data_IF_401209570909
#
_entry.id   IF_401209570909
#
_cell.length_a   1.000
_cell.length_b   1.000
_cell.length_c   1.000
_cell.angle_alpha   90.00
_cell.angle_beta   90.00
_cell.angle_gamma   90.00
#
_symmetry.space_group_name_H-M   'P 1'
#
loop_
_entity.id
_entity.type
_entity.pdbx_description
1 polymer ?
#
# COMPACT_ATOMS: atom_id res chain seq x y z
N UNK A 1 -19.65 6.74 54.77
CA UNK A 1 -18.27 6.79 54.35
C UNK A 1 -18.67 5.79 52.82
N UNK A 2 -19.26 5.18 52.54
CA UNK A 2 -19.13 4.18 51.58
C UNK A 2 -19.70 4.73 50.12
N UNK A 3 -20.33 5.46 50.56
CA UNK A 3 -21.22 6.80 49.24
C UNK A 3 -19.83 7.56 48.35
N UNK A 4 -19.10 7.72 48.93
CA UNK A 4 -18.14 8.35 48.38
C UNK A 4 -17.27 7.21 47.00
N UNK A 5 -17.24 6.08 47.48
CA UNK A 5 -16.05 5.16 46.86
C UNK A 5 -16.79 4.59 45.80
N UNK A 6 -18.82 4.72 45.38
CA UNK A 6 -18.77 4.62 44.36
C UNK A 6 -18.64 5.66 43.38
N UNK A 7 -18.17 6.59 43.45
CA UNK A 7 -18.47 7.60 42.24
C UNK A 7 -16.81 7.82 41.59
N UNK A 8 -16.11 7.45 42.11
CA UNK A 8 -14.56 6.58 41.46
C UNK A 8 -14.70 5.91 40.30
N UNK A 9 -15.75 5.17 39.67
CA UNK A 9 -15.98 3.97 39.01
C UNK A 9 -16.52 4.81 37.53
N UNK A 10 -16.83 5.72 37.33
CA UNK A 10 -17.31 5.73 36.16
C UNK A 10 -15.97 7.16 35.25
N UNK A 11 -14.69 6.32 35.32
CA UNK A 11 -13.59 6.50 34.53
C UNK A 11 -14.10 6.03 33.02
N UNK A 12 -14.21 7.15 32.20
CA UNK A 12 -14.92 6.70 31.07
C UNK A 12 -14.18 5.28 30.10
N UNK A 13 -15.09 4.23 30.18
CA UNK A 13 -14.77 3.60 28.64
C UNK A 13 -15.47 4.26 28.01
N UNK A 14 -14.93 5.66 27.35
CA UNK A 14 -15.67 5.61 26.05
C UNK A 14 -14.77 4.98 25.12
N UNK A 15 -15.25 3.70 24.47
CA UNK A 15 -14.33 2.97 23.67
C UNK A 15 -14.36 3.89 22.99
N UNK A 16 -13.12 3.47 21.97
CA UNK A 16 -12.69 3.95 20.11
C UNK A 16 -14.52 3.77 19.69
N UNK A 17 -14.60 5.11 18.76
CA UNK A 17 -15.92 4.87 17.99
C UNK A 17 -15.79 4.08 16.83
N UNK A 18 -16.87 3.47 16.63
CA UNK A 18 -16.77 2.24 15.68
C UNK A 18 -16.52 3.06 14.42
N UNK A 19 -15.84 3.67 13.31
CA UNK A 19 -15.65 4.66 12.38
C UNK A 19 -15.60 3.77 11.12
N UNK A 20 -15.04 2.39 11.29
CA UNK A 20 -14.60 1.38 10.09
C UNK A 20 -16.01 0.71 9.77
N UNK A 21 -16.33 0.79 8.31
CA UNK A 21 -16.77 -0.38 7.72
C UNK A 21 -16.15 -1.01 6.81
N UNK A 22 -17.08 -2.26 6.15
CA UNK A 22 -16.45 -3.23 5.17
C UNK A 22 -15.55 -2.31 4.17
N UNK A 23 -16.47 -1.42 3.61
CA UNK A 23 -16.10 -0.54 2.33
C UNK A 23 -14.61 0.18 2.79
N UNK A 24 -14.70 0.79 3.97
CA UNK A 24 -13.43 1.48 4.49
C UNK A 24 -12.03 0.91 5.18
N UNK A 25 -12.71 -0.46 5.59
CA UNK A 25 -11.60 -1.55 6.09
C UNK A 25 -10.97 -1.99 4.70
N UNK A 26 -11.64 -2.16 3.37
CA UNK A 26 -10.82 -2.39 2.11
C UNK A 26 -10.13 -1.40 1.77
N UNK A 27 -10.47 -0.16 2.27
CA UNK A 27 -9.85 1.24 1.65
C UNK A 27 -8.37 1.29 2.33
N UNK A 28 -8.86 0.94 3.74
CA UNK A 28 -7.30 0.75 4.48
C UNK A 28 -6.52 -0.40 4.06
N UNK A 29 -6.69 -1.39 3.82
CA UNK A 29 -6.59 -2.45 3.63
C UNK A 29 -5.58 -2.37 1.55
N UNK A 30 -6.37 -1.87 0.93
CA UNK A 30 -5.86 -1.49 -0.15
C UNK A 30 -5.08 -0.17 -0.45
N UNK A 31 -5.06 0.32 0.18
CA UNK A 31 -4.06 1.75 0.32
C UNK A 31 -2.51 1.38 1.59
N UNK A 32 -2.93 0.62 2.05
CA UNK A 32 -1.57 0.32 3.00
C UNK A 32 -0.85 -0.72 2.10
N UNK A 33 -1.37 -1.76 1.28
CA UNK A 33 -0.47 -2.51 0.58
C UNK A 33 -0.14 -2.45 -0.93
N UNK A 34 -1.24 -1.52 -1.71
CA UNK A 34 -0.82 -0.89 -2.74
C UNK A 34 -0.50 0.81 -2.66
N UNK A 35 1.18 0.74 -1.98
CA UNK A 35 1.66 1.75 -2.17
C UNK A 35 2.80 2.23 -3.30
N UNK A 36 3.64 2.51 -2.80
CA UNK A 36 5.01 2.76 -4.09
C UNK A 36 5.37 1.80 -4.96
N UNK A 37 5.15 0.55 -4.75
CA UNK A 37 5.52 -0.60 -5.34
C UNK A 37 4.81 -1.15 -6.82
N UNK A 38 3.48 -0.34 -6.58
CA UNK A 38 3.06 -0.43 -8.03
C UNK A 38 3.56 0.27 -8.92
N UNK A 39 4.03 1.29 -8.49
CA UNK A 39 4.73 2.31 -9.99
C UNK A 39 6.15 1.84 -10.31
N UNK A 40 7.00 0.78 -9.24
CA UNK A 40 8.53 0.93 -9.25
C UNK A 40 9.02 -0.33 -10.19
N UNK A 41 8.45 -1.59 -8.83
CA UNK A 41 8.91 -2.67 -8.79
C UNK A 41 8.05 -3.66 -10.07
N UNK A 42 7.30 -3.81 -10.89
CA UNK A 42 6.69 -4.30 -11.96
C UNK A 42 7.82 -4.40 -13.36
N UNK A 43 8.52 -3.02 -13.47
CA UNK A 43 9.92 -2.47 -14.53
C UNK A 43 10.89 -3.01 -13.59
N UNK A 44 11.22 -2.95 -12.74
CA UNK A 44 12.41 -3.83 -11.97
C UNK A 44 12.29 -5.07 -12.14
N UNK A 45 11.18 -5.82 -11.64
CA UNK A 45 11.27 -7.40 -11.83
C UNK A 45 11.37 -7.63 -13.33
N UNK A 46 10.69 -6.73 -13.87
CA UNK A 46 11.04 -7.33 -15.64
C UNK A 46 12.19 -6.91 -16.20
N UNK A 47 12.87 -6.21 -15.82
CA UNK A 47 14.17 -5.70 -16.27
C UNK A 47 15.40 -7.11 -15.51
N UNK A 48 14.85 -7.93 -14.29
CA UNK A 48 15.90 -8.77 -13.85
C UNK A 48 15.33 -10.42 -14.44
N UNK A 49 14.07 -10.32 -14.45
CA UNK A 49 13.48 -11.60 -15.23
C UNK A 49 12.70 -11.79 -16.41
N UNK A 50 12.29 -10.76 -16.71
CA UNK A 50 11.86 -10.33 -17.95
C UNK A 50 10.55 -11.08 -17.81
N UNK A 51 10.03 -11.63 -18.92
CA UNK A 51 8.27 -12.47 -18.65
C UNK A 51 8.60 -13.00 -17.29
N UNK A 52 9.20 -13.69 -17.24
CA UNK A 52 9.24 -14.67 -16.34
C UNK A 52 8.84 -14.35 -14.78
N UNK A 53 8.94 -12.37 -14.69
CA UNK A 53 8.50 -11.99 -14.02
C UNK A 53 7.08 -12.06 -12.65
N UNK A 54 6.71 -12.52 -14.07
CA UNK A 54 4.84 -12.47 -13.84
C UNK A 54 4.85 -13.48 -13.26
N UNK A 55 5.61 -15.17 -12.86
CA UNK A 55 5.39 -16.17 -12.31
C UNK A 55 5.80 -15.28 -10.60
N UNK A 56 6.28 -14.74 -10.21
CA UNK A 56 6.66 -14.01 -9.22
C UNK A 56 5.63 -13.21 -8.55
N UNK A 57 4.95 -12.30 -9.52
CA UNK A 57 3.88 -11.60 -8.99
C UNK A 57 2.81 -12.20 -8.88
N UNK A 58 2.10 -13.77 -9.69
CA UNK A 58 1.31 -14.63 -9.35
C UNK A 58 1.24 -15.49 -8.37
N UNK A 59 2.78 -15.85 -7.83
CA UNK A 59 2.78 -16.54 -6.63
C UNK A 59 3.07 -15.95 -5.36
N UNK A 60 3.58 -14.67 -5.49
CA UNK A 60 3.34 -13.75 -4.20
C UNK A 60 1.82 -13.58 -4.26
N UNK A 61 1.16 -13.11 -4.75
CA UNK A 61 -0.13 -12.94 -4.77
C UNK A 61 -1.14 -14.28 -4.56
N UNK A 62 -0.55 -14.79 -4.59
CA UNK A 62 -1.30 -16.25 -3.70
C UNK A 62 -0.72 -16.76 -2.24
N UNK A 63 0.19 -16.45 -2.13
CA UNK A 63 1.40 -16.47 -1.10
C UNK A 63 0.35 -15.41 0.43
N UNK A 64 -0.01 -14.05 -0.81
CA UNK A 64 0.09 -13.13 0.27
C UNK A 64 -1.81 -13.08 1.08
N UNK A 65 -2.32 -14.01 0.88
CA UNK A 65 -3.29 -14.13 1.33
C UNK A 65 -3.70 -15.19 2.70
N UNK A 66 -2.57 -16.18 2.55
CA UNK A 66 -2.63 -16.33 4.40
C UNK A 66 -2.18 -15.35 5.45
N UNK A 67 -0.99 -15.24 5.03
CA UNK A 67 -0.68 -14.14 5.34
C UNK A 67 -1.19 -13.48 5.57
N UNK A 68 -2.19 -12.62 5.44
CA UNK A 68 -2.96 -11.80 5.08
C UNK A 68 -3.97 -12.16 6.55
N UNK A 69 -4.39 -13.65 6.23
CA UNK A 69 -5.57 -14.19 7.04
C UNK A 69 -5.21 -14.38 9.00
N UNK A 70 -3.81 -14.43 8.56
CA UNK A 70 -3.00 -14.22 10.07
C UNK A 70 -3.76 -13.17 10.48
N UNK A 71 -3.20 -12.09 10.29
CA UNK A 71 -3.75 -10.50 10.72
C UNK A 71 -5.09 -10.41 11.02
N UNK A 72 -5.92 -10.74 9.94
CA UNK A 72 -7.35 -10.87 9.76
C UNK A 72 -7.93 -11.50 11.23
N UNK A 73 -7.12 -12.78 11.24
CA UNK A 73 -7.61 -14.19 12.28
C UNK A 73 -7.50 -13.48 13.25
N UNK A 74 -6.31 -13.00 14.06
CA UNK A 74 -5.63 -12.64 15.27
C UNK A 74 -6.60 -11.23 15.36
N UNK A 75 -6.94 -10.11 14.89
CA UNK A 75 -7.37 -9.04 14.93
C UNK A 75 -8.62 -9.01 15.48
N UNK A 76 -9.76 -9.87 14.73
CA UNK A 76 -10.67 -10.78 14.68
C UNK A 76 -11.68 -11.27 15.88
N UNK A 77 -10.03 -12.08 16.60
CA UNK A 77 -10.18 -12.84 17.61
C UNK A 77 -10.38 -11.51 18.95
N UNK A 78 -9.57 -10.86 18.46
CA UNK A 78 -8.92 -9.71 20.13
C UNK A 78 -9.27 -8.32 19.56
N UNK A 79 -10.12 -7.67 18.96
CA UNK A 79 -10.05 -6.04 18.42
C UNK A 79 -9.42 -5.21 19.49
N UNK A 80 -8.58 -5.17 19.72
CA UNK A 80 -7.41 -3.75 20.75
C UNK A 80 -6.41 -3.35 19.58
N UNK A 81 -6.66 -2.03 19.82
CA UNK A 81 -5.95 -1.14 19.11
C UNK A 81 -4.15 -0.70 19.88
N UNK A 82 -3.29 -2.13 19.11
CA UNK A 82 -2.27 -2.48 19.36
C UNK A 82 -2.03 -3.61 18.34
N UNK A 83 -2.18 -4.20 16.99
CA UNK A 83 -1.40 -4.32 16.33
C UNK A 83 -0.75 -5.66 16.33
N UNK A 84 0.81 -5.50 15.90
CA UNK A 84 1.79 -6.31 15.76
C UNK A 84 2.45 -6.49 17.60
N UNK A 85 2.17 -5.08 17.99
CA UNK A 85 2.72 -5.23 19.57
C UNK A 85 1.97 -6.30 19.87
N UNK A 86 0.53 -6.00 20.41
CA UNK A 86 -0.66 -6.70 20.72
C UNK A 86 -0.48 -8.23 20.84
N UNK A 87 -0.30 -8.50 19.61
CA UNK A 87 -0.07 -10.26 19.58
C UNK A 87 1.00 -10.90 19.44
N UNK A 88 2.27 -9.86 19.31
CA UNK A 88 3.76 -10.71 20.12
C UNK A 88 3.54 -10.77 21.24
N UNK A 89 3.12 -9.31 22.57
CA UNK A 89 3.00 -9.35 23.82
C UNK A 89 2.43 -10.52 24.25
N UNK A 90 0.86 -11.36 23.58
CA UNK A 90 0.08 -12.14 24.22
C UNK A 90 0.89 -13.54 24.01
N UNK A 91 1.62 -13.64 22.45
CA UNK A 91 2.38 -14.65 22.36
C UNK A 91 3.67 -15.22 23.12
N UNK A 92 4.77 -14.07 23.03
CA UNK A 92 6.07 -14.12 23.63
C UNK A 92 6.12 -13.59 24.71
N UNK A 93 5.32 -12.64 25.46
CA UNK A 93 5.64 -11.44 26.31
C UNK A 93 6.42 -10.54 26.12
N UNK A 94 6.04 -9.34 27.33
CA UNK A 94 6.52 -7.72 27.07
C UNK A 94 7.19 -7.52 26.59
N UNK A 95 9.25 -8.35 26.62
CA UNK A 95 10.42 -8.52 25.93
C UNK A 95 10.56 -8.15 24.14
N UNK A 96 9.79 -9.47 23.99
CA UNK A 96 9.81 -9.54 22.71
C UNK A 96 8.37 -8.58 21.76
N UNK A 97 7.16 -8.29 22.53
CA UNK A 97 6.87 -7.23 21.97
C UNK A 97 7.20 -5.86 21.92
N UNK A 98 8.15 -5.36 22.90
CA UNK A 98 9.12 -3.94 23.22
C UNK A 98 9.40 -4.32 21.64
N UNK A 99 10.14 -5.14 21.33
CA UNK A 99 11.73 -5.47 20.30
C UNK A 99 10.88 -5.15 19.18
N UNK A 100 9.59 -5.82 19.27
CA UNK A 100 9.29 -5.51 18.23
C UNK A 100 8.28 -4.39 17.56
N UNK A 101 7.76 -4.10 18.85
CA UNK A 101 7.27 -2.82 18.43
C UNK A 101 8.15 -0.89 17.98
N UNK A 102 9.70 -1.26 18.76
CA UNK A 102 10.36 -0.38 18.29
C UNK A 102 10.81 -0.57 16.45
N UNK A 103 11.15 -1.84 16.85
CA UNK A 103 11.53 -2.18 14.71
C UNK A 103 10.42 -1.52 13.73
N UNK A 104 9.00 -1.85 14.66
CA UNK A 104 8.02 -1.34 13.45
C UNK A 104 7.83 0.12 14.09
N UNK A 105 8.42 0.65 14.62
CA UNK A 105 8.19 1.75 14.58
C UNK A 105 9.26 2.80 14.25
N UNK A 106 10.92 2.17 13.93
CA UNK A 106 11.91 2.49 13.51
C UNK A 106 11.76 2.23 12.03
N UNK A 107 10.84 0.70 11.34
CA UNK A 107 10.60 1.02 10.21
C UNK A 107 9.34 1.83 9.58
N UNK A 108 8.51 2.72 9.73
CA UNK A 108 7.44 3.76 10.28
C UNK A 108 8.25 4.94 9.82
N UNK A 109 9.21 5.57 11.11
CA UNK A 109 9.92 7.09 10.61
C UNK A 109 10.72 6.92 9.55
N UNK A 110 11.52 5.83 9.50
CA UNK A 110 12.43 5.84 7.97
C UNK A 110 11.61 5.42 7.14
N UNK A 111 10.60 4.99 6.49
CA UNK A 111 9.75 4.66 5.50
C UNK A 111 9.03 5.28 4.96
N UNK A 112 8.22 6.29 5.86
CA UNK A 112 7.48 7.76 5.97
C UNK A 112 8.06 8.51 4.77
N UNK A 113 9.14 9.25 5.36
CA UNK A 113 10.18 10.45 4.37
C UNK A 113 10.48 9.65 2.87
N UNK A 114 10.83 8.55 2.92
CA UNK A 114 11.21 7.58 1.64
C UNK A 114 10.17 7.66 0.32
N UNK A 115 8.96 7.70 1.01
CA UNK A 115 7.51 7.04 0.05
C UNK A 115 6.97 8.71 -0.55
N UNK A 116 7.19 9.53 0.56
CA UNK A 116 7.37 10.92 0.26
C UNK A 116 8.18 11.41 -0.70
N UNK A 117 9.10 11.35 -0.89
CA UNK A 117 10.15 11.59 -1.61
C UNK A 117 9.85 10.64 -3.11
N UNK A 118 9.54 9.50 -3.02
CA UNK A 118 8.79 8.99 -4.24
C UNK A 118 7.76 9.69 -5.27
N UNK A 119 6.92 9.97 -4.40
CA UNK A 119 5.65 10.86 -4.86
C UNK A 119 6.57 12.40 -5.56
N UNK A 120 7.45 12.67 -4.65
CA UNK A 120 7.75 13.82 -5.05
C UNK A 120 8.07 14.05 -6.48
N UNK A 121 9.43 13.10 -6.57
CA UNK A 121 9.97 12.69 -7.71
C UNK A 121 9.52 12.68 -8.84
N UNK A 122 8.18 11.81 -8.57
CA UNK A 122 7.29 11.92 -10.08
C UNK A 122 6.39 12.73 -10.62
N UNK A 123 6.76 13.78 -9.07
CA UNK A 123 5.72 15.50 -9.84
C UNK A 123 7.51 16.06 -10.78
N UNK A 124 8.62 16.00 -9.79
CA UNK A 124 9.26 16.50 -10.33
C UNK A 124 9.84 15.87 -11.82
N UNK A 125 9.51 14.60 -12.40
CA UNK A 125 9.83 14.34 -13.65
C UNK A 125 8.40 14.84 -14.64
N UNK A 126 7.05 15.38 -13.87
CA UNK A 126 6.61 15.82 -15.02
C UNK A 126 6.86 17.29 -15.31
N UNK A 127 7.10 17.94 -13.90
CA UNK A 127 7.71 18.77 -14.01
C UNK A 127 8.92 19.40 -13.36
N UNK A 128 9.96 20.41 -14.30
CA UNK A 128 11.39 21.00 -13.74
C UNK A 128 11.52 21.27 -12.39
N UNK A 129 11.87 20.64 -11.65
CA UNK A 129 11.85 21.00 -9.97
C UNK A 129 13.17 20.78 -9.88
N UNK A 130 13.70 21.53 -8.88
CA UNK A 130 15.10 22.06 -8.27
C UNK A 130 14.83 20.68 -6.84
N UNK A 131 15.85 20.11 -6.20
CA UNK A 131 16.05 19.56 -5.26
C UNK A 131 15.36 19.94 -4.04
N UNK A 132 15.32 21.39 -3.92
CA UNK A 132 14.60 22.44 -2.92
C UNK A 132 13.24 22.04 -3.16
N UNK A 133 13.04 22.28 -4.11
CA UNK A 133 11.16 22.46 -4.37
C UNK A 133 10.86 20.94 -4.33
N UNK A 134 11.34 19.27 -5.21
CA UNK A 134 11.31 18.18 -4.47
C UNK A 134 10.77 17.23 -2.79
N UNK A 135 11.59 18.11 -1.81
CA UNK A 135 11.72 18.23 -0.44
C UNK A 135 10.37 19.33 0.18
N UNK A 136 10.40 20.27 -1.05
CA UNK A 136 8.92 20.81 -0.12
C UNK A 136 7.62 19.90 -0.38
N UNK A 137 7.66 19.68 -1.94
CA UNK A 137 6.63 18.59 -2.14
C UNK A 137 6.25 17.69 -1.29
N UNK A 138 7.73 16.70 -0.60
CA UNK A 138 7.25 15.36 0.20
C UNK A 138 6.72 16.41 1.57
N UNK A 139 7.17 17.44 1.82
CA UNK A 139 6.89 17.93 3.06
C UNK A 139 5.30 18.37 3.10
N UNK A 140 5.39 19.03 2.15
CA UNK A 140 3.31 18.97 1.61
C UNK A 140 2.71 18.05 1.71
N UNK A 141 3.22 16.72 0.95
CA UNK A 141 2.43 15.83 1.09
C UNK A 141 2.39 15.34 2.30
N UNK A 142 3.28 15.18 3.31
CA UNK A 142 3.26 14.33 4.51
C UNK A 142 2.38 15.19 5.53
N UNK A 143 2.51 16.76 5.41
CA UNK A 143 1.84 17.77 5.67
C UNK A 143 0.17 17.59 5.78
N UNK A 144 -0.35 17.70 4.21
CA UNK A 144 -1.52 17.32 4.24
C UNK A 144 -2.23 15.80 5.12
N UNK A 145 -1.24 14.79 5.05
CA UNK A 145 -1.78 13.62 5.77
C UNK A 145 -1.69 13.96 6.98
N UNK A 146 -1.03 14.73 7.73
CA UNK A 146 -1.31 15.21 8.90
C UNK A 146 -2.22 15.57 9.37
N UNK A 147 -2.64 16.82 8.64
CA UNK A 147 -3.96 17.37 8.60
C UNK A 147 -5.50 16.53 8.52
N UNK A 148 -5.26 15.57 7.51
CA UNK A 148 -6.43 14.79 7.43
C UNK A 148 -6.81 13.72 8.56
N UNK A 149 -6.02 13.05 9.44
CA UNK A 149 -5.87 12.88 10.19
C UNK A 149 -5.94 13.54 11.78
N UNK A 150 -5.43 14.93 11.78
CA UNK A 150 -6.04 15.56 12.69
C UNK A 150 -7.20 15.79 12.83
N UNK A 151 -8.31 15.79 11.65
CA UNK A 151 -9.59 15.96 11.61
C UNK A 151 -10.73 14.83 12.63
N UNK A 152 -9.70 13.67 12.20
CA UNK A 152 -10.02 12.36 13.36
C UNK A 152 -10.59 11.09 12.00
N UNK A 153 -10.55 10.24 12.57
CA UNK A 153 -11.18 9.03 11.91
C UNK A 153 -11.80 8.65 10.65
N UNK A 154 -13.23 9.74 10.91
CA UNK A 154 -14.31 9.55 10.13
C UNK A 154 -13.97 10.01 8.95
N UNK A 155 -13.41 11.38 9.19
CA UNK A 155 -12.85 12.26 7.88
C UNK A 155 -11.91 11.26 7.10
N UNK A 156 -10.61 10.87 8.02
CA UNK A 156 -9.84 9.72 7.41
C UNK A 156 -10.54 9.21 6.33
N UNK A 157 -11.19 8.14 6.88
CA UNK A 157 -12.32 6.86 6.16
C UNK A 157 -12.54 7.51 4.86
N UNK A 158 -13.04 9.27 5.23
CA UNK A 158 -13.59 9.02 3.77
C UNK A 158 -13.20 9.57 2.57
N UNK A 159 -12.21 10.16 3.12
CA UNK A 159 -11.03 10.25 1.99
C UNK A 159 -10.26 9.42 1.59
N UNK A 160 -10.05 8.38 2.46
CA UNK A 160 -9.18 7.36 2.23
C UNK A 160 -10.03 6.36 1.18
N UNK A 161 -11.44 6.22 1.48
CA UNK A 161 -12.34 5.55 0.46
C UNK A 161 -12.38 6.01 -1.09
N UNK A 162 -12.54 7.68 -1.00
CA UNK A 162 -12.31 8.44 -2.37
C UNK A 162 -10.81 8.33 -3.42
N UNK A 163 -9.85 8.47 -2.18
CA UNK A 163 -8.19 8.28 -2.57
C UNK A 163 -8.63 6.91 -3.09
N UNK A 164 -8.56 5.66 -2.76
CA UNK A 164 -8.10 4.46 -3.14
C UNK A 164 -9.34 4.13 -4.59
N UNK A 165 -10.08 4.25 -4.42
CA UNK A 165 -11.18 4.49 -6.04
C UNK A 165 -10.40 5.26 -7.07
N UNK A 166 -10.00 6.62 -6.67
CA UNK A 166 -9.36 7.35 -7.86
C UNK A 166 -7.84 6.74 -8.11
N UNK A 167 -7.52 5.89 -7.52
CA UNK A 167 -5.80 4.91 -7.69
C UNK A 167 -6.38 3.58 -8.61
N UNK A 168 -7.36 3.02 -7.75
CA UNK A 168 -8.16 1.84 -8.84
C UNK A 168 -8.85 2.13 -10.19
N UNK A 169 -9.37 3.64 -10.07
CA UNK A 169 -9.63 3.42 -11.44
C UNK A 169 -8.13 4.43 -12.69
N UNK A 170 -7.73 5.09 -12.02
CA UNK A 170 -6.45 5.53 -12.71
C UNK A 170 -5.36 4.51 -13.29
N UNK A 171 -5.26 2.91 -12.28
CA UNK A 171 -4.91 1.89 -12.84
C UNK A 171 -5.19 1.26 -13.78
N UNK A 172 -6.63 1.17 -13.98
CA UNK A 172 -7.69 0.34 -14.47
C UNK A 172 -7.14 1.24 -15.60
N UNK A 173 -7.43 2.71 -15.87
CA UNK A 173 -7.49 3.18 -17.19
C UNK A 173 -6.23 3.34 -17.56
N UNK A 174 -4.87 2.84 -17.05
CA UNK A 174 -3.98 2.74 -17.65
C UNK A 174 -3.91 1.22 -18.38
N UNK A 175 -4.01 0.44 -17.34
CA UNK A 175 -4.15 -0.79 -18.10
C UNK A 175 -4.80 -0.96 -19.45
N UNK A 176 -6.34 -0.60 -18.98
CA UNK A 176 -6.92 -0.60 -20.54
C UNK A 176 -6.49 0.43 -21.49
N UNK A 177 -6.00 1.27 -21.51
CA UNK A 177 -5.23 2.13 -22.43
C UNK A 177 -4.15 2.15 -22.94
N UNK A 178 -3.41 0.33 -22.12
CA UNK A 178 -1.82 0.25 -22.51
C UNK A 178 -2.28 -1.13 -23.31
N UNK A 179 -3.04 -1.57 -22.99
CA UNK A 179 -3.66 -3.16 -23.96
C UNK A 179 -3.66 -3.54 -24.80
N UNK A 180 -4.01 -2.34 -25.73
CA UNK A 180 -3.79 -2.24 -27.36
C UNK A 180 -2.61 -2.12 -27.62
N UNK A 181 -1.29 -2.00 -26.59
CA UNK A 181 0.21 -1.78 -27.27
C UNK A 181 0.72 -3.45 -26.57
N UNK A 182 0.13 -4.12 -26.01
CA UNK A 182 0.54 -5.53 -25.84
C UNK A 182 0.84 -6.17 -26.55
N UNK A 183 2.02 -6.74 -27.27
CA UNK A 183 1.91 -8.34 -28.07
C UNK A 183 2.75 -9.05 -26.91
N UNK A 184 1.99 -10.26 -27.51
CA UNK A 184 2.12 -11.27 -27.38
C UNK A 184 3.49 -12.10 -27.56
N UNK A 185 3.65 -11.45 -28.15
CA UNK A 185 5.50 -11.92 -28.84
C UNK A 185 6.27 -11.48 -27.94
N UNK A 186 6.27 -10.42 -27.48
CA UNK A 186 7.01 -10.14 -25.97
C UNK A 186 7.13 -11.26 -24.77
N UNK A 187 6.37 -11.83 -24.82
CA UNK A 187 6.25 -13.08 -23.96
C UNK A 187 7.69 -13.84 -24.11
N UNK A 188 8.05 -14.17 -25.41
CA UNK A 188 9.00 -14.62 -25.73
C UNK A 188 10.24 -14.05 -25.97
N UNK A 189 11.56 -14.78 -25.74
CA UNK A 189 11.28 -16.02 -24.92
C UNK A 189 11.29 -15.46 -23.31
N UNK A 190 9.94 -16.90 -22.57
CA UNK A 190 9.58 -16.51 -21.68
C UNK A 190 10.44 -16.43 -19.91
N UNK A 191 11.40 -17.26 -20.25
CA UNK A 191 12.63 -17.20 -19.19
C UNK A 191 14.17 -17.07 -20.17
N UNK A 192 13.96 -15.88 -20.55
CA UNK A 192 15.21 -14.86 -20.88
C UNK A 192 16.56 -15.05 -20.19
N UNK A 193 16.49 -14.90 -18.98
CA UNK A 193 17.56 -14.96 -17.44
C UNK A 193 17.42 -16.29 -16.75
N UNK A 194 17.02 -17.76 -17.44
CA UNK A 194 16.73 -19.00 -16.63
C UNK A 194 15.72 -18.43 -15.22
N UNK A 195 15.95 -19.80 -14.56
CA UNK A 195 15.18 -19.70 -13.20
C UNK A 195 15.56 -18.51 -12.42
N UNK A 196 16.91 -18.69 -12.06
CA UNK A 196 17.43 -18.00 -10.90
C UNK A 196 16.55 -16.31 -10.37
N UNK A 197 16.61 -15.43 -11.69
CA UNK A 197 16.39 -14.01 -11.57
C UNK A 197 14.72 -14.13 -10.73
N UNK A 198 14.27 -15.30 -11.24
CA UNK A 198 12.19 -14.92 -10.60
C UNK A 198 12.68 -15.13 -9.15
N UNK A 199 13.83 -16.25 -8.26
CA UNK A 199 13.87 -15.59 -7.04
C UNK A 199 14.23 -14.40 -6.33
N UNK A 200 15.23 -13.33 -7.02
CA UNK A 200 15.31 -12.46 -6.86
C UNK A 200 14.56 -11.78 -6.90
N UNK A 201 13.61 -11.15 -8.05
CA UNK A 201 12.53 -10.16 -8.16
C UNK A 201 11.36 -10.52 -7.12
N UNK A 202 11.01 -11.84 -7.11
CA UNK A 202 9.93 -12.49 -5.89
C UNK A 202 10.48 -11.51 -4.54
N UNK A 203 11.86 -11.67 -4.44
CA UNK A 203 12.21 -10.87 -2.52
C UNK A 203 12.04 -9.36 -3.26
N UNK A 204 12.11 -9.11 -4.05
CA UNK A 204 11.87 -7.58 -4.43
C UNK A 204 10.28 -7.22 -4.67
N UNK A 205 9.67 -8.21 -5.01
CA UNK A 205 8.42 -7.63 -5.39
C UNK A 205 7.11 -7.93 -3.69
N UNK A 206 8.10 -8.70 -3.31
CA UNK A 206 7.65 -8.84 -1.28
C UNK A 206 7.52 -7.42 -0.72
N UNK A 207 7.72 -7.01 -0.63
CA UNK A 207 7.85 -5.23 -0.44
C UNK A 207 6.08 -4.72 -0.49
N UNK A 208 5.93 -4.78 -2.40
CA UNK A 208 4.29 -4.96 -2.56
C UNK A 208 3.55 -5.48 -1.50
N UNK A 209 3.62 -6.06 -1.22
CA UNK A 209 2.49 -6.83 -0.72
C UNK A 209 2.94 -6.97 1.15
N UNK A 210 3.06 -5.94 1.50
CA UNK A 210 3.68 -5.52 3.00
C UNK A 210 2.21 -4.34 3.14
N UNK A 211 1.91 -4.54 4.48
CA UNK A 211 0.49 -3.59 4.76
C UNK A 211 -0.71 -4.25 5.31
N UNK A 212 -0.78 -5.43 5.41
CA UNK A 212 -1.66 -5.70 5.77
C UNK A 212 -1.77 -5.72 7.19
N UNK A 213 -0.84 -5.71 7.75
CA UNK A 213 -1.05 -6.08 9.16
C UNK A 213 -1.02 -4.74 10.08
N UNK A 214 -1.37 -3.50 8.95
CA UNK A 214 -1.22 -1.99 9.24
C UNK A 214 -2.76 -1.96 9.76
N UNK A 215 -4.04 -2.38 8.98
CA UNK A 215 -5.13 -2.46 9.64
C UNK A 215 -5.56 -2.98 10.97
N UNK A 216 -4.30 -4.28 11.52
CA UNK A 216 -4.33 -4.11 12.69
C UNK A 216 -4.61 -3.57 14.34
N UNK A 217 -3.94 -2.13 13.48
CA UNK A 217 -3.71 -1.38 14.79
C UNK A 217 -5.14 -0.17 14.90
N UNK A 218 -6.25 -0.33 14.01
CA UNK A 218 -7.43 0.32 13.92
C UNK A 218 -8.75 -1.18 14.55
N UNK A 219 -8.03 -1.89 14.78
CA UNK A 219 -9.00 -3.10 15.32
C UNK A 219 -9.85 -2.51 16.04
N UNK A 220 -10.37 -2.03 16.90
CA UNK A 220 -11.12 -1.32 17.55
C UNK A 220 -12.13 0.05 17.43
N UNK A 221 -12.26 0.01 16.12
CA UNK A 221 -12.58 0.88 15.49
C UNK A 221 -14.02 0.21 14.40
N UNK A 222 -13.41 -0.91 14.28
CA UNK A 222 -14.17 -1.78 13.60
C UNK A 222 -15.68 -1.73 13.88
N UNK A 223 -16.57 -2.10 13.18
CA UNK A 223 -18.22 -1.65 13.29
C UNK A 223 -18.50 -2.74 13.90
N UNK A 224 -18.02 -4.48 12.78
CA UNK A 224 -18.39 -5.63 13.19
C UNK A 224 -16.88 -6.36 12.98
N UNK A 225 -15.63 -6.35 13.78
CA UNK A 225 -14.33 -6.87 13.61
C UNK A 225 -14.49 -8.43 13.16
N UNK A 226 -15.43 -9.31 13.32
CA UNK A 226 -15.29 -10.64 13.35
C UNK A 226 -15.99 -10.82 12.04
N UNK A 227 -16.87 -10.44 11.24
CA UNK A 227 -16.89 -10.66 9.90
C UNK A 227 -16.03 -9.53 8.83
N UNK A 228 -15.95 -8.36 9.34
CA UNK A 228 -15.67 -7.36 8.17
C UNK A 228 -13.96 -7.30 8.19
N UNK A 229 -13.47 -8.36 9.00
CA UNK A 229 -11.54 -8.05 8.71
C UNK A 229 -11.82 -9.43 7.82
N UNK A 230 -12.44 -10.28 8.00
CA UNK A 230 -12.27 -11.23 6.85
C UNK A 230 -12.78 -11.27 5.55
N UNK A 231 -13.69 -10.19 5.33
CA UNK A 231 -14.30 -10.12 4.31
C UNK A 231 -13.26 -9.07 3.30
N UNK A 232 -12.76 -7.88 3.97
CA UNK A 232 -12.37 -6.86 3.71
C UNK A 232 -10.78 -7.44 3.18
N UNK A 233 -10.26 -8.52 4.12
CA UNK A 233 -8.75 -8.73 3.71
C UNK A 233 -8.64 -9.49 2.24
N UNK A 234 -10.45 -10.64 1.72
CA UNK A 234 -10.16 -11.16 0.90
C UNK A 234 -10.62 -10.42 -0.40
N UNK A 235 -11.40 -9.28 0.04
CA UNK A 235 -11.68 -8.59 -1.60
C UNK A 235 -10.36 -7.72 -1.15
N UNK A 236 -9.53 -7.09 -0.20
CA UNK A 236 -8.45 -6.29 -0.60
C UNK A 236 -7.23 -7.16 -1.33
N UNK A 237 -7.25 -8.22 -0.69
CA UNK A 237 -5.95 -9.43 -1.53
C UNK A 237 -6.54 -9.63 -2.80
N UNK A 238 -7.91 -9.90 -3.36
CA UNK A 238 -8.41 -10.10 -4.76
C UNK A 238 -8.05 -9.40 -5.59
N UNK A 239 -8.25 -7.38 -5.28
CA UNK A 239 -8.22 -6.58 -5.65
C UNK A 239 -6.97 -6.02 -6.12
N UNK A 240 -5.88 -5.91 -5.16
CA UNK A 240 -4.37 -5.78 -4.91
C UNK A 240 -3.86 -6.56 -5.95
N UNK A 241 -3.93 -8.26 -5.68
CA UNK A 241 -3.39 -9.01 -6.67
C UNK A 241 -3.75 -9.20 -7.72
N UNK A 242 -5.12 -8.78 -8.15
CA UNK A 242 -5.25 -8.43 -9.65
C UNK A 242 -4.75 -7.53 -10.75
N UNK A 243 -4.74 -6.34 -9.57
CA UNK A 243 -3.96 -4.86 -10.00
C UNK A 243 -2.55 -5.29 -10.30
N UNK A 244 -1.73 -5.65 -9.40
CA UNK A 244 -0.44 -6.17 -9.71
C UNK A 244 0.06 -6.90 -10.85
N UNK A 245 -1.06 -8.08 -11.03
CA UNK A 245 -0.47 -9.38 -11.73
C UNK A 245 -0.98 -8.28 -13.31
N UNK A 246 -2.11 -7.45 -13.50
CA UNK A 246 -2.19 -6.95 -14.50
C UNK A 246 -1.11 -5.62 -15.05
N UNK A 247 -0.80 -4.70 -14.50
CA UNK A 247 0.21 -3.91 -14.24
C UNK A 247 1.66 -4.41 -14.63
N UNK A 248 1.69 -5.23 -14.22
CA UNK A 248 3.01 -6.21 -14.45
C UNK A 248 3.08 -6.80 -15.53
N UNK A 249 1.91 -7.36 -16.37
CA UNK A 249 1.65 -7.85 -17.72
C UNK A 249 1.94 -6.89 -18.68
N UNK A 250 0.99 -5.86 -18.50
CA UNK A 250 1.02 -4.60 -19.36
C UNK A 250 2.55 -4.04 -19.72
N UNK A 251 3.02 -3.66 -18.08
CA UNK A 251 5.14 -3.53 -18.40
C UNK A 251 5.83 -4.50 -19.00
N UNK A 252 5.37 -6.14 -18.90
CA UNK A 252 6.39 -7.15 -19.93
C UNK A 252 5.56 -6.77 -21.24
N UNK A 253 4.07 -6.86 -21.43
CA UNK A 253 3.56 -7.11 -22.99
C UNK A 253 4.03 -5.76 -23.77
N UNK A 254 4.15 -5.02 -23.02
CA UNK A 254 4.68 -3.48 -23.75
C UNK A 254 6.38 -3.11 -24.00
N UNK A 255 7.32 -4.11 -23.46
CA UNK A 255 8.28 -3.73 -23.32
C UNK A 255 8.80 -2.42 -23.00
N UNK A 256 7.58 -1.79 -22.29
CA UNK A 256 8.49 -0.84 -21.28
C UNK A 256 9.33 -0.59 -20.61
N UNK A 257 9.69 -1.52 -19.91
CA UNK A 257 10.80 -1.79 -18.46
C UNK A 257 12.67 -1.79 -19.47
N UNK A 258 12.13 -1.77 -21.06
CA UNK A 258 13.74 -1.12 -21.48
C UNK A 258 13.79 0.46 -22.10
N UNK A 259 12.58 0.87 -21.89
CA UNK A 259 12.53 2.20 -21.96
C UNK A 259 13.74 2.90 -21.67
N UNK A 260 14.72 2.61 -20.83
CA UNK A 260 15.91 3.38 -20.15
C UNK A 260 15.69 4.98 -19.50
N UNK A 261 15.21 4.81 -18.06
CA UNK A 261 15.13 5.91 -17.69
C UNK A 261 15.16 5.24 -16.02
N UNK A 262 16.15 6.34 -15.15
CA UNK A 262 16.61 6.20 -13.85
C UNK A 262 15.17 6.25 -12.83
N UNK A 263 13.99 7.09 -13.32
CA UNK A 263 12.94 7.19 -12.46
C UNK A 263 11.69 6.59 -13.16
N UNK A 264 11.15 5.61 -12.18
CA UNK A 264 10.17 5.45 -12.21
C UNK A 264 9.75 4.52 -14.44
N UNK A 265 9.73 3.17 -14.20
CA UNK A 265 9.27 2.51 -15.24
C UNK A 265 7.57 2.64 -15.62
N UNK A 266 6.68 2.91 -14.91
CA UNK A 266 5.64 3.38 -15.06
C UNK A 266 5.44 4.63 -15.70
N UNK A 267 6.08 5.76 -15.14
CA UNK A 267 6.24 6.89 -15.44
C UNK A 267 6.88 7.08 -16.98
N UNK A 268 7.41 5.71 -17.66
CA UNK A 268 7.87 5.83 -19.05
C UNK A 268 6.96 5.46 -19.73
N UNK A 269 6.22 4.00 -19.26
CA UNK A 269 5.07 3.45 -19.31
C UNK A 269 3.80 4.79 -20.69
N UNK A 270 3.82 5.64 -19.29
CA UNK A 270 2.47 6.41 -20.03
C UNK A 270 3.06 7.40 -20.85
N UNK A 271 4.58 7.83 -20.71
CA UNK A 271 4.92 9.12 -21.19
C UNK A 271 5.02 8.40 -22.81
N UNK A 272 5.27 7.38 -23.00
CA UNK A 272 5.89 6.72 -24.33
C UNK A 272 4.57 7.00 -25.11
N UNK A 273 2.95 6.64 -24.31
CA UNK A 273 1.83 6.61 -24.80
C UNK A 273 1.35 7.88 -25.00
N UNK A 274 1.45 8.59 -24.09
CA UNK A 274 0.88 9.76 -24.19
C UNK A 274 1.50 11.49 -23.85
N UNK A 275 2.77 11.34 -24.07
CA UNK A 275 4.13 12.19 -24.19
C UNK A 275 3.56 12.77 -22.78
N UNK A 276 3.55 14.12 -22.86
CA UNK A 276 3.54 14.81 -21.51
C UNK A 276 2.66 14.80 -20.57
N UNK A 277 1.05 14.18 -21.46
CA UNK A 277 -0.14 13.75 -20.43
C UNK A 277 0.19 12.61 -20.01
N UNK A 278 1.11 11.85 -20.03
CA UNK A 278 1.34 10.31 -19.77
C UNK A 278 2.31 10.89 -18.22
N UNK A 279 3.36 11.75 -17.87
CA UNK A 279 4.06 12.03 -17.16
C UNK A 279 3.03 12.63 -16.03
N UNK A 280 2.46 13.61 -16.43
CA UNK A 280 1.12 14.22 -15.74
C UNK A 280 0.62 13.49 -14.88
N UNK A 281 -0.13 12.26 -15.89
CA UNK A 281 -0.82 11.36 -15.18
C UNK A 281 -0.40 10.39 -13.84
N UNK A 282 1.01 10.27 -14.60
CA UNK A 282 2.04 9.09 -13.86
C UNK A 282 2.47 10.06 -12.09
N UNK A 283 2.26 11.40 -12.35
CA UNK A 283 2.71 11.69 -11.00
C UNK A 283 1.21 12.24 -10.22
N UNK A 284 0.21 12.41 -10.92
CA UNK A 284 -0.90 12.20 -10.05
C UNK A 284 -1.51 11.18 -9.29
N UNK A 285 -1.06 9.82 -10.15
CA UNK A 285 -1.14 8.91 -9.79
C UNK A 285 -0.12 8.36 -8.31
N UNK A 286 0.93 8.66 -8.70
CA UNK A 286 1.63 8.58 -7.70
C UNK A 286 1.86 9.23 -6.22
N UNK A 287 1.76 10.63 -6.60
CA UNK A 287 0.84 11.57 -5.45
C UNK A 287 -0.78 10.75 -4.52
N UNK A 288 -1.50 10.48 -5.42
CA UNK A 288 -2.39 9.70 -4.68
C UNK A 288 -2.07 8.17 -4.03
N UNK A 289 -1.54 7.76 -4.72
CA UNK A 289 -1.02 6.22 -4.40
C UNK A 289 -0.24 6.43 -2.67
N UNK A 290 0.33 7.65 -3.32
CA UNK A 290 1.66 7.56 -1.55
C UNK A 290 1.03 8.34 -0.62
N UNK A 291 -0.09 9.68 -1.02
CA UNK A 291 -1.14 10.09 -0.11
C UNK A 291 -1.66 8.71 0.26
N UNK A 292 -2.74 7.74 -0.27
CA UNK A 292 -3.07 6.82 0.45
C UNK A 292 -2.75 6.06 1.35
N UNK A 293 -0.96 5.36 1.10
CA UNK A 293 -0.62 4.99 1.67
C UNK A 293 -0.39 5.52 3.08
N UNK A 294 0.54 6.94 2.96
CA UNK A 294 0.49 7.58 4.07
C UNK A 294 -0.64 7.58 5.14
N UNK A 295 -1.59 8.08 4.38
CA UNK A 295 -2.94 8.33 5.35
C UNK A 295 -3.38 6.83 5.92
N UNK A 296 -3.36 5.65 5.24
CA UNK A 296 -3.69 4.32 5.64
C UNK A 296 -2.89 4.21 6.75
N UNK A 297 -1.40 4.66 6.98
CA UNK A 297 -0.49 4.13 8.09
C UNK A 297 -0.41 5.03 8.98
N UNK A 298 -1.12 6.60 8.64
CA UNK A 298 -1.96 7.46 10.27
C UNK A 298 -3.28 7.43 10.63
N UNK A 299 -3.47 6.70 10.07
CA UNK A 299 -5.17 6.30 10.50
C UNK A 299 -5.21 5.72 11.77
N UNK A 300 -5.59 6.36 12.52
CA UNK A 300 -6.07 6.10 14.28
C UNK A 300 -4.82 6.15 15.05
N UNK A 301 -3.80 6.90 14.98
CA UNK A 301 -2.97 7.25 15.66
C UNK A 301 -2.92 8.91 16.10
#
# INVERSE_FOLDING_TARGET
>A
MEARAKRGMTASTQGLRKAITLRYAVALYVSSVLGSGVLVLPGLAAQLAGPASLLAWVLLSIVSYPFAYTFASLSARKPEAGGIYSFTKESFGVRVATVTGWLFALWFVTGGPAVMLIAASYVAYAFPMSRAETFVVAGGIIFSVFVVNYRGIVMSNKVQLAVVVSIVALLLATVISSSYLVRLENLEPFLPNGLLPIGVCAALIFWSFLGYENVSNVAEEFSDPKKDFHRSILLSVALVSGLYVAVAFVTVGTLSYKSGGSVAPFAAILSNVLGVYGAIGTAILAVFIIFGTANAYMTGM
#
